data_IF_784962534604
#
_entry.id   IF_784962534604
#
_cell.length_a   1.000
_cell.length_b   1.000
_cell.length_c   1.000
_cell.angle_alpha   90.00
_cell.angle_beta   90.00
_cell.angle_gamma   90.00
#
_symmetry.space_group_name_H-M   'P 1'
#
loop_
_entity.id
_entity.type
_entity.pdbx_description
1 polymer ?
#
# COMPACT_ATOMS: atom_id res chain seq x y z
N UNK A 1 -5.71 20.94 1.82
CA UNK A 1 -5.94 19.98 2.20
C UNK A 1 -5.09 18.75 0.62
N UNK A 2 -4.88 19.28 -0.27
CA UNK A 2 -3.90 19.10 -1.76
C UNK A 2 -2.72 19.84 -1.30
N UNK A 3 -2.09 20.62 -1.07
CA UNK A 3 -0.92 20.50 -0.40
C UNK A 3 0.34 19.63 0.15
N UNK A 4 -0.44 18.39 0.37
CA UNK A 4 0.44 17.06 1.07
C UNK A 4 0.95 16.24 -0.19
N UNK A 5 0.48 16.69 -1.14
CA UNK A 5 0.38 16.18 -2.21
C UNK A 5 1.38 16.56 -3.21
N UNK A 6 1.95 17.83 -2.87
CA UNK A 6 2.59 19.08 -4.05
C UNK A 6 3.65 18.72 -4.08
N UNK A 7 4.38 18.19 -2.62
CA UNK A 7 6.07 17.66 -2.57
C UNK A 7 5.78 16.29 -3.06
N UNK A 8 6.53 15.62 -3.88
CA UNK A 8 6.29 14.20 -4.42
C UNK A 8 7.10 13.66 -3.26
N UNK A 9 8.32 14.04 -2.82
CA UNK A 9 8.86 13.71 -1.21
C UNK A 9 7.71 13.02 -0.32
N UNK A 10 6.77 14.43 -0.26
CA UNK A 10 6.04 13.58 1.06
C UNK A 10 5.00 12.60 0.57
N UNK A 11 4.63 12.47 -0.78
CA UNK A 11 4.17 11.33 -1.27
C UNK A 11 4.41 9.83 -1.11
N UNK A 12 6.16 9.99 -1.44
CA UNK A 12 7.15 8.92 -1.62
C UNK A 12 7.12 8.58 0.24
N UNK A 13 7.09 9.06 0.81
CA UNK A 13 6.90 8.81 2.77
C UNK A 13 5.68 8.40 2.65
N UNK A 14 4.44 8.82 2.41
CA UNK A 14 3.32 8.33 2.78
C UNK A 14 2.90 7.04 1.96
N UNK A 15 3.20 6.55 0.79
CA UNK A 15 3.45 5.67 -0.23
C UNK A 15 4.00 4.19 0.85
N UNK A 16 5.32 4.71 1.20
CA UNK A 16 5.67 3.54 2.22
C UNK A 16 5.48 3.58 3.41
N UNK A 17 4.94 4.08 4.06
CA UNK A 17 3.84 4.09 5.20
C UNK A 17 2.27 2.88 5.02
N UNK A 18 1.58 3.15 3.92
CA UNK A 18 0.69 2.82 3.49
C UNK A 18 1.27 1.38 2.89
N UNK A 19 2.07 1.07 2.14
CA UNK A 19 3.18 0.15 1.86
C UNK A 19 2.83 -0.89 3.31
N UNK A 20 3.91 -0.52 4.28
CA UNK A 20 3.87 -0.90 5.81
C UNK A 20 2.73 -1.40 6.13
N UNK A 21 1.73 -0.49 6.35
CA UNK A 21 0.74 -1.36 7.00
C UNK A 21 -0.11 -1.80 6.19
N UNK A 22 -0.08 -2.12 5.08
CA UNK A 22 -0.67 -3.25 3.97
C UNK A 22 0.01 -3.93 4.06
N UNK A 23 1.11 -4.58 3.96
CA UNK A 23 1.73 -5.49 4.38
C UNK A 23 1.34 -6.01 5.75
N UNK A 24 2.12 -5.10 6.93
CA UNK A 24 1.33 -5.79 8.39
C UNK A 24 -0.02 -6.43 8.69
N UNK A 25 -1.18 -5.60 7.46
CA UNK A 25 -2.26 -6.11 8.09
C UNK A 25 -2.80 -7.50 6.91
N UNK A 26 -2.08 -7.64 6.05
CA UNK A 26 -1.82 -8.78 5.65
C UNK A 26 -1.84 -9.49 5.95
N UNK A 27 -0.29 -9.93 6.66
CA UNK A 27 0.42 -11.20 7.61
C UNK A 27 -0.56 -11.14 8.36
N UNK A 28 -1.06 -10.22 9.48
CA UNK A 28 -2.07 -10.35 10.60
C UNK A 28 -3.47 -11.47 9.46
N UNK A 29 -4.04 -10.86 8.53
CA UNK A 29 -4.90 -11.71 7.73
C UNK A 29 -4.52 -12.89 7.83
N UNK A 30 -3.76 -13.32 7.13
CA UNK A 30 -3.25 -14.69 6.63
C UNK A 30 -2.94 -15.20 7.64
N UNK A 31 -2.62 -14.88 8.91
CA UNK A 31 -1.93 -15.61 10.01
C UNK A 31 -3.19 -16.06 10.37
N UNK A 32 -4.48 -15.26 10.91
CA UNK A 32 -5.06 -15.51 11.61
C UNK A 32 -6.50 -16.50 11.06
N UNK A 33 -6.57 -16.37 9.52
CA UNK A 33 -7.93 -16.78 8.70
C UNK A 33 -7.23 -18.38 8.12
N UNK A 34 -5.91 -18.34 8.26
CA UNK A 34 -5.34 -19.55 7.24
C UNK A 34 -4.27 -20.39 7.72
N UNK A 35 -3.45 -20.10 9.20
CA UNK A 35 -2.17 -20.45 9.91
C UNK A 35 -3.47 -20.85 11.51
N UNK A 36 -4.01 -19.62 11.81
CA UNK A 36 -4.63 -20.39 13.02
C UNK A 36 -5.53 -21.32 13.20
N UNK A 37 -5.12 -22.09 14.18
CA UNK A 37 -6.10 -23.29 14.30
C UNK A 37 -7.40 -23.14 15.68
N UNK A 38 -6.93 -22.08 16.48
CA UNK A 38 -7.32 -22.28 17.17
C UNK A 38 -8.94 -21.95 17.64
N UNK A 39 -9.47 -22.07 18.84
CA UNK A 39 -11.21 -21.95 19.06
C UNK A 39 -11.06 -19.61 18.23
N UNK A 40 -11.93 -19.56 17.29
CA UNK A 40 -12.39 -17.88 16.68
C UNK A 40 -14.02 -18.26 16.56
N UNK A 41 -14.30 -16.47 17.34
CA UNK A 41 -15.93 -16.27 16.81
C UNK A 41 -15.55 -16.14 15.46
N UNK A 42 -17.05 -16.68 14.61
CA UNK A 42 -17.00 -15.93 13.35
C UNK A 42 -17.05 -14.73 13.33
N UNK A 43 -17.33 -13.83 14.03
CA UNK A 43 -16.93 -12.26 13.51
C UNK A 43 -15.48 -12.24 13.53
N UNK A 44 -14.45 -12.44 14.39
CA UNK A 44 -13.42 -12.34 13.90
C UNK A 44 -12.61 -13.27 13.10
N UNK A 45 -13.18 -14.44 12.75
CA UNK A 45 -12.59 -15.05 11.17
C UNK A 45 -12.96 -14.03 10.39
N UNK A 46 -14.12 -13.19 10.16
CA UNK A 46 -14.88 -12.80 9.28
C UNK A 46 -13.73 -11.64 9.01
N UNK A 47 -13.23 -11.19 10.28
CA UNK A 47 -12.48 -10.15 9.84
C UNK A 47 -10.57 -10.04 9.57
N UNK A 48 -10.19 -11.42 10.24
CA UNK A 48 -9.14 -12.00 9.78
C UNK A 48 -9.47 -12.07 8.31
N UNK A 49 -10.47 -12.55 7.50
CA UNK A 49 -10.80 -12.78 6.28
C UNK A 49 -10.50 -11.17 5.65
N UNK A 50 -11.03 -10.65 5.92
CA UNK A 50 -11.33 -8.80 5.35
C UNK A 50 -9.83 -8.52 5.45
N UNK A 51 -9.21 -8.64 6.55
CA UNK A 51 -7.25 -8.21 6.57
C UNK A 51 -6.72 -8.97 5.46
N UNK A 52 -7.03 -9.92 4.59
CA UNK A 52 -6.83 -10.44 3.19
C UNK A 52 -6.97 -9.61 2.40
N UNK A 53 -7.90 -9.20 2.43
CA UNK A 53 -8.65 -8.29 1.20
C UNK A 53 -8.28 -6.77 1.21
N UNK A 54 -8.46 -6.23 2.43
CA UNK A 54 -7.86 -4.54 2.54
C UNK A 54 -5.81 -4.58 2.79
N UNK A 55 -5.36 -5.87 3.23
CA UNK A 55 -3.77 -5.61 2.74
C UNK A 55 -3.50 -5.32 1.90
N UNK A 56 -3.65 -6.05 0.77
CA UNK A 56 -3.53 -6.48 -0.73
C UNK A 56 -3.53 -4.92 -1.61
N UNK A 57 -4.79 -4.50 -0.94
CA UNK A 57 -5.42 -3.44 -1.61
C UNK A 57 -4.86 -2.13 -1.26
N UNK A 58 -4.46 -1.59 -0.02
CA UNK A 58 -3.76 -0.71 0.66
C UNK A 58 -2.34 -1.00 -0.16
N UNK A 59 -1.82 -1.88 0.17
CA UNK A 59 -0.22 -2.51 -0.59
C UNK A 59 -0.24 -1.74 -2.64
N UNK A 60 -1.38 -2.19 -3.36
CA UNK A 60 -1.74 -2.22 -4.31
C UNK A 60 -1.59 -0.40 -4.62
N UNK A 61 -2.58 0.48 -3.76
CA UNK A 61 -2.67 2.06 -3.67
C UNK A 61 -1.48 2.16 -2.92
N UNK A 62 -0.46 1.53 -1.97
CA UNK A 62 0.43 2.35 -1.65
C UNK A 62 1.55 2.45 -2.91
N UNK A 63 1.77 1.18 -3.47
CA UNK A 63 2.77 1.50 -5.50
C UNK A 63 2.56 2.12 -6.18
N UNK A 64 1.16 2.29 -6.01
CA UNK A 64 0.66 3.41 -7.35
C UNK A 64 1.29 4.76 -6.69
N UNK A 65 0.71 5.19 -5.42
CA UNK A 65 1.28 6.41 -5.10
C UNK A 65 2.63 6.58 -5.05
N UNK A 66 3.59 5.33 -4.46
CA UNK A 66 4.78 5.69 -5.22
C UNK A 66 5.26 5.42 -6.19
N UNK A 67 4.95 4.54 -7.04
CA UNK A 67 5.17 4.88 -8.92
C UNK A 67 5.22 6.37 -9.30
N UNK A 68 3.42 7.30 -8.64
CA UNK A 68 3.30 8.57 -9.45
C UNK A 68 4.24 9.44 -8.71
N UNK A 69 5.19 9.71 -7.18
CA UNK A 69 6.19 10.23 -6.39
C UNK A 69 7.36 10.27 -7.40
N UNK A 70 7.64 8.88 -7.58
CA UNK A 70 8.78 8.61 -8.59
C UNK A 70 8.97 9.30 -9.88
N UNK A 71 7.63 8.77 -10.45
CA UNK A 71 7.54 9.67 -11.22
C UNK A 71 7.73 11.17 -11.81
N UNK A 72 7.12 12.08 -10.64
CA UNK A 72 7.09 13.41 -10.60
C UNK A 72 8.42 13.72 -10.18
N UNK A 73 8.97 13.13 -9.57
CA UNK A 73 10.85 13.34 -8.59
C UNK A 73 11.52 13.53 -10.01
N UNK A 74 11.68 12.23 -10.92
CA UNK A 74 12.35 12.43 -12.41
C UNK A 74 12.66 13.24 -13.06
N UNK A 75 11.53 14.51 -12.65
CA UNK A 75 11.16 15.13 -14.14
C UNK A 75 10.41 14.70 -15.33
N UNK A 76 10.40 15.83 -16.50
CA UNK A 76 10.23 15.54 -17.92
C UNK A 76 11.34 14.67 -18.25
N UNK A 77 11.32 13.21 -18.89
CA UNK A 77 12.16 12.80 -19.37
C UNK A 77 12.14 13.48 -20.61
N UNK A 78 13.18 14.43 -20.80
CA UNK A 78 13.57 15.03 -22.14
C UNK A 78 14.07 13.91 -22.75
N UNK A 79 13.21 13.45 -24.03
CA UNK A 79 12.79 13.01 -25.10
C UNK A 79 14.60 13.90 -25.92
N UNK A 80 15.58 12.71 -25.92
CA UNK A 80 16.64 13.44 -26.98
C UNK A 80 15.74 13.65 -27.89
N UNK A 81 15.38 14.96 -28.51
CA UNK A 81 15.25 15.65 -30.01
C UNK A 81 16.16 14.61 -30.77
N UNK A 82 15.79 13.56 -31.41
CA UNK A 82 16.51 13.37 -32.48
C UNK A 82 17.16 14.23 -33.67
N UNK A 83 17.89 14.75 -34.08
CA UNK A 83 18.50 15.66 -34.72
C UNK A 83 17.83 15.05 -36.09
#
# INVERSE_FOLDING_TARGET
MLTFFESPLHVLHLSSKVLGAGLIMLLAGIYGAYLYNGPMPIALLVAMHALTILGPTLIKIGYVMRLLAQYRLRGPRLVPQAA
#
